data_IF_243878891272
#
_entry.id   IF_243878891272
#
_cell.length_a   1.000
_cell.length_b   1.000
_cell.length_c   1.000
_cell.angle_alpha   90.00
_cell.angle_beta   90.00
_cell.angle_gamma   90.00
#
_symmetry.space_group_name_H-M   'P 1'
#
loop_
_entity.id
_entity.type
_entity.pdbx_description
1 polymer ?
#
# COMPACT_ATOMS: atom_id res chain seq x y z
N UNK A 1 -47.52 -7.18 -74.52
CA UNK A 1 -48.45 -6.88 -73.02
C UNK A 1 -47.36 -5.92 -71.81
N UNK A 2 -47.73 -5.23 -71.17
CA UNK A 2 -46.66 -4.26 -70.20
C UNK A 2 -46.41 -5.07 -68.54
N UNK A 3 -45.98 -4.84 -67.63
CA UNK A 3 -45.34 -3.27 -67.32
C UNK A 3 -44.19 -3.54 -66.84
N UNK A 4 -43.13 -2.44 -66.31
CA UNK A 4 -42.96 -2.21 -65.63
C UNK A 4 -43.18 -2.08 -64.13
N UNK A 5 -41.80 -1.75 -63.23
CA UNK A 5 -41.04 -1.58 -61.35
C UNK A 5 -40.04 -2.51 -60.81
N UNK A 6 -39.12 -1.87 -60.71
CA UNK A 6 -38.71 -0.92 -59.78
C UNK A 6 -37.51 -0.85 -59.16
N UNK A 7 -37.14 0.63 -58.81
CA UNK A 7 -35.62 1.28 -58.29
C UNK A 7 -35.08 0.14 -56.72
N UNK A 8 -34.15 -0.03 -56.22
CA UNK A 8 -33.63 1.06 -55.24
C UNK A 8 -32.25 0.73 -55.14
N UNK A 9 -31.47 2.33 -55.07
CA UNK A 9 -30.13 2.15 -54.54
C UNK A 9 -30.18 1.96 -52.87
N UNK A 10 -28.77 1.23 -52.79
CA UNK A 10 -28.58 0.79 -51.73
C UNK A 10 -26.64 0.92 -51.23
N UNK A 11 -26.43 2.01 -51.08
CA UNK A 11 -25.43 2.51 -49.90
C UNK A 11 -24.12 1.40 -49.49
N UNK A 12 -23.54 0.71 -50.67
CA UNK A 12 -22.51 0.11 -50.19
C UNK A 12 -21.00 1.14 -49.90
N UNK A 13 -21.29 0.67 -47.93
CA UNK A 13 -20.45 1.41 -46.77
C UNK A 13 -18.79 0.63 -47.44
N UNK A 14 -18.39 1.88 -47.54
CA UNK A 14 -17.14 1.63 -47.71
C UNK A 14 -16.12 1.17 -46.18
N UNK A 15 -15.62 0.03 -46.59
CA UNK A 15 -14.81 -0.56 -45.46
C UNK A 15 -13.73 0.00 -45.38
N UNK A 16 -13.73 1.20 -44.60
CA UNK A 16 -12.52 1.44 -44.48
C UNK A 16 -11.68 0.61 -43.81
N UNK A 17 -10.71 0.71 -44.51
CA UNK A 17 -9.72 -0.79 -44.03
C UNK A 17 -8.74 0.40 -42.95
N UNK A 18 -8.83 -0.21 -41.55
CA UNK A 18 -7.99 -0.11 -40.92
C UNK A 18 -6.64 0.02 -40.80
N UNK A 19 -5.90 0.59 -41.05
CA UNK A 19 -4.68 0.22 -41.30
C UNK A 19 -4.01 -0.85 -40.26
N UNK A 20 -3.28 -1.64 -40.40
CA UNK A 20 -2.43 -2.91 -39.36
C UNK A 20 -2.20 -2.46 -38.47
N UNK A 21 -0.77 -1.13 -38.64
CA UNK A 21 -0.63 -0.27 -37.11
C UNK A 21 -1.98 0.02 -36.28
N UNK A 22 -2.96 0.75 -36.66
CA UNK A 22 -3.71 0.82 -35.22
C UNK A 22 -4.55 -0.79 -35.05
N UNK A 23 -4.77 -1.65 -35.08
CA UNK A 23 -5.15 -2.98 -34.72
C UNK A 23 -4.02 -3.10 -33.57
N UNK A 24 -2.77 -3.36 -33.96
CA UNK A 24 -1.44 -3.54 -33.08
C UNK A 24 -1.28 -2.49 -31.75
N UNK A 25 -1.64 -1.28 -32.07
CA UNK A 25 -1.91 -0.23 -31.11
C UNK A 25 -2.71 -0.61 -29.89
N UNK A 26 -3.94 -1.24 -29.96
CA UNK A 26 -5.03 -1.55 -29.63
C UNK A 26 -4.91 -2.73 -28.78
N UNK A 27 -4.59 -3.92 -29.70
CA UNK A 27 -3.86 -4.72 -28.69
C UNK A 27 -2.65 -4.86 -27.87
N UNK A 28 -1.53 -3.82 -27.88
CA UNK A 28 -1.23 -3.81 -26.88
C UNK A 28 -1.45 -2.63 -25.72
N UNK A 29 -2.91 -2.17 -25.84
CA UNK A 29 -3.43 -1.69 -25.54
C UNK A 29 -4.02 -2.03 -23.71
N UNK A 30 -4.54 -3.75 -24.51
CA UNK A 30 -5.91 -4.43 -24.18
C UNK A 30 -4.89 -5.31 -23.16
N UNK A 31 -3.41 -5.63 -23.47
CA UNK A 31 -2.42 -6.43 -22.15
C UNK A 31 -2.31 -5.71 -20.99
N UNK A 32 -2.53 -4.59 -21.23
CA UNK A 32 -2.62 -4.29 -19.77
C UNK A 32 -3.61 -3.99 -19.06
N UNK A 33 -4.69 -5.22 -18.46
CA UNK A 33 -5.02 -5.14 -17.31
C UNK A 33 -4.57 -4.62 -16.23
N UNK A 34 -5.49 -3.38 -15.85
CA UNK A 34 -4.46 -2.36 -14.64
C UNK A 34 -4.40 -3.40 -13.72
N UNK A 35 -4.97 -4.29 -13.12
CA UNK A 35 -4.81 -5.48 -11.87
C UNK A 35 -3.51 -6.39 -11.99
N UNK A 36 -2.57 -6.26 -13.52
CA UNK A 36 -1.10 -6.89 -13.69
C UNK A 36 0.63 -5.91 -13.37
N UNK A 37 0.40 -4.46 -12.79
CA UNK A 37 0.64 -3.33 -12.77
C UNK A 37 1.03 -3.80 -11.09
N UNK A 38 0.31 -5.03 -10.45
CA UNK A 38 0.66 -5.21 -9.15
C UNK A 38 1.81 -6.25 -8.79
N UNK A 39 2.82 -5.88 -8.45
CA UNK A 39 3.93 -6.52 -7.54
C UNK A 39 5.02 -6.25 -8.50
N UNK A 40 6.42 -5.97 -8.84
CA UNK A 40 7.61 -5.43 -8.53
C UNK A 40 7.58 -5.42 -6.74
N UNK A 41 7.50 -6.62 -6.17
CA UNK A 41 6.76 -6.37 -4.99
C UNK A 41 8.46 -7.16 -4.02
N UNK A 42 9.57 -6.09 -4.62
CA UNK A 42 11.10 -5.91 -4.03
C UNK A 42 10.37 -5.67 -2.66
N UNK A 43 10.65 -6.18 -1.47
CA UNK A 43 10.12 -6.37 0.36
C UNK A 43 10.68 -4.67 0.71
N UNK A 44 9.19 -4.24 0.75
CA UNK A 44 9.96 -2.88 0.86
C UNK A 44 10.58 -2.82 2.29
N UNK A 45 11.67 -2.41 2.40
CA UNK A 45 12.79 -1.92 3.41
C UNK A 45 12.10 -1.30 4.58
N UNK A 46 12.26 -1.84 6.00
CA UNK A 46 11.88 -1.03 7.01
C UNK A 46 11.82 0.48 6.56
N UNK A 47 10.47 1.26 7.02
CA UNK A 47 10.56 2.67 6.35
C UNK A 47 9.51 3.70 7.28
N UNK A 48 9.79 4.62 7.14
CA UNK A 48 8.95 5.26 7.97
C UNK A 48 7.62 5.84 7.23
N UNK A 49 6.06 5.76 7.14
CA UNK A 49 5.10 5.84 6.31
C UNK A 49 4.16 6.56 7.47
N UNK A 50 3.84 7.99 6.86
CA UNK A 50 2.99 8.93 7.33
C UNK A 50 1.51 9.27 6.90
N UNK A 51 0.42 9.24 7.60
CA UNK A 51 -0.83 9.76 6.82
C UNK A 51 -1.74 10.56 7.99
N UNK A 52 -2.20 11.25 7.82
CA UNK A 52 -3.57 12.26 8.14
C UNK A 52 -4.42 11.01 9.16
N UNK A 53 -4.62 11.49 10.54
CA UNK A 53 -5.12 10.92 11.45
C UNK A 53 -6.29 11.83 12.24
N UNK A 54 -7.20 11.71 12.49
CA UNK A 54 -7.85 12.24 13.57
C UNK A 54 -7.50 11.78 14.87
N UNK A 55 -7.49 13.04 16.07
CA UNK A 55 -7.42 12.42 17.43
C UNK A 55 -8.24 11.44 18.04
N UNK A 56 -9.17 11.32 17.77
CA UNK A 56 -10.43 10.35 17.96
C UNK A 56 -10.14 9.02 17.25
N UNK A 57 -9.63 8.82 15.95
CA UNK A 57 -9.00 7.83 15.29
C UNK A 57 -7.77 7.29 16.06
N UNK A 58 -7.41 7.66 16.60
CA UNK A 58 -6.48 6.97 17.41
C UNK A 58 -6.44 6.12 18.49
N UNK A 59 -8.09 6.22 18.88
CA UNK A 59 -8.74 4.77 19.95
C UNK A 59 -8.12 5.17 21.47
N UNK A 60 -7.28 6.46 21.69
CA UNK A 60 -7.08 6.66 22.77
C UNK A 60 -7.91 6.99 24.13
N UNK A 61 -9.17 6.93 23.35
CA UNK A 61 -10.22 7.72 24.32
C UNK A 61 -10.63 8.86 24.69
N UNK A 62 -9.45 9.81 23.92
CA UNK A 62 -9.98 11.30 23.47
C UNK A 62 -11.23 11.55 22.25
N UNK A 63 -12.02 12.65 22.14
CA UNK A 63 -12.78 13.07 21.33
C UNK A 63 -12.01 14.28 20.91
N UNK A 64 -11.71 14.34 19.82
CA UNK A 64 -11.29 15.85 18.81
C UNK A 64 -11.52 15.66 17.85
N UNK A 65 -11.94 16.90 16.91
CA UNK A 65 -11.95 17.20 15.63
C UNK A 65 -10.57 17.10 14.81
N UNK A 66 -9.30 17.91 15.78
CA UNK A 66 -7.95 17.90 15.16
C UNK A 66 -7.20 16.70 14.92
N UNK A 67 -6.89 16.74 13.30
CA UNK A 67 -6.13 16.19 12.26
C UNK A 67 -4.62 16.28 12.50
N UNK A 68 -4.22 15.41 13.00
CA UNK A 68 -2.32 15.35 13.25
C UNK A 68 -1.74 14.33 12.07
N UNK A 69 -0.46 14.46 11.70
CA UNK A 69 0.11 13.65 10.83
C UNK A 69 0.81 12.61 11.57
N UNK A 70 0.48 11.24 11.30
CA UNK A 70 0.71 10.10 12.38
C UNK A 70 1.72 9.11 11.56
N UNK A 71 2.59 8.87 12.10
CA UNK A 71 3.81 8.22 11.53
C UNK A 71 3.67 6.67 12.33
N UNK A 72 3.85 6.36 11.25
CA UNK A 72 4.21 4.56 11.69
C UNK A 72 5.40 3.88 10.89
N UNK A 73 5.88 2.90 11.31
CA UNK A 73 6.91 2.61 10.71
C UNK A 73 6.82 0.94 10.35
N UNK A 74 6.92 0.75 9.08
CA UNK A 74 6.07 -0.92 8.15
C UNK A 74 7.42 -0.84 7.09
N UNK A 75 7.60 -2.38 7.05
CA UNK A 75 8.80 -2.97 6.19
C UNK A 75 9.35 -4.20 6.28
N UNK A 76 10.40 -4.46 5.65
CA UNK A 76 11.02 -5.79 5.93
C UNK A 76 12.64 -5.19 6.35
N UNK A 77 12.78 -5.98 7.32
CA UNK A 77 14.00 -5.99 8.19
C UNK A 77 14.54 -6.91 7.39
N UNK A 78 15.19 -7.80 6.77
CA UNK A 78 15.91 -9.17 6.17
C UNK A 78 17.37 -8.56 5.98
N UNK A 79 17.74 -7.54 5.81
CA UNK A 79 18.92 -6.91 5.72
C UNK A 79 19.45 -6.76 6.88
N UNK A 80 19.10 -7.20 8.02
CA UNK A 80 19.42 -6.18 9.19
C UNK A 80 19.51 -7.97 10.29
N UNK A 81 19.31 -8.85 9.93
CA UNK A 81 19.80 -9.91 10.87
C UNK A 81 20.86 -9.98 11.46
N UNK A 82 21.03 -10.20 12.86
CA UNK A 82 22.09 -10.37 13.26
C UNK A 82 22.39 -11.67 13.44
N UNK A 83 24.07 -12.52 14.26
CA UNK A 83 24.35 -13.96 14.18
C UNK A 83 22.99 -14.41 15.48
N UNK A 84 22.41 -14.00 16.31
CA UNK A 84 21.48 -14.13 17.58
C UNK A 84 20.40 -14.98 16.48
N UNK A 85 19.52 -14.01 15.85
CA UNK A 85 18.77 -14.20 14.74
C UNK A 85 18.90 -15.66 13.85
N UNK A 86 20.40 -15.64 13.30
CA UNK A 86 20.63 -17.01 13.17
C UNK A 86 20.10 -18.15 13.26
N UNK A 87 21.39 -17.73 14.70
CA UNK A 87 21.15 -18.81 15.80
C UNK A 87 19.91 -19.09 16.09
N UNK A 88 18.58 -18.19 16.90
CA UNK A 88 17.31 -18.74 16.60
C UNK A 88 16.78 -19.19 15.86
N UNK A 89 16.97 -19.10 14.63
CA UNK A 89 16.03 -19.76 13.69
C UNK A 89 16.39 -21.01 13.20
N UNK A 90 17.92 -21.10 13.40
CA UNK A 90 18.71 -23.13 13.43
C UNK A 90 18.10 -24.02 14.54
N UNK A 91 18.48 -23.25 15.78
CA UNK A 91 17.37 -23.98 17.17
C UNK A 91 16.21 -24.00 16.92
N UNK A 92 15.24 -23.35 16.60
CA UNK A 92 13.83 -23.44 16.17
C UNK A 92 13.73 -24.49 14.88
N UNK A 93 14.45 -24.75 13.71
CA UNK A 93 14.28 -25.56 12.47
C UNK A 93 15.00 -26.71 12.96
N UNK A 94 16.38 -26.78 14.23
CA UNK A 94 16.42 -28.27 14.79
C UNK A 94 15.45 -28.73 15.62
N UNK A 95 14.42 -27.91 16.16
CA UNK A 95 13.67 -28.25 17.23
C UNK A 95 13.99 -27.93 18.76
N UNK A 96 14.79 -27.77 18.83
CA UNK A 96 15.61 -27.38 20.38
C UNK A 96 14.77 -26.26 20.79
N UNK A 97 14.07 -25.72 19.94
CA UNK A 97 13.18 -24.45 20.94
C UNK A 97 11.78 -24.70 20.57
N UNK A 98 10.90 -25.00 21.08
CA UNK A 98 9.46 -25.25 20.62
C UNK A 98 8.54 -24.11 20.74
N UNK A 99 8.97 -22.97 21.12
CA UNK A 99 8.26 -21.86 21.32
C UNK A 99 8.00 -21.25 20.18
N UNK A 100 6.23 -21.19 19.38
CA UNK A 100 6.34 -20.82 18.24
C UNK A 100 6.13 -18.94 18.38
N UNK A 101 6.05 -18.58 19.56
CA UNK A 101 5.94 -16.86 19.74
C UNK A 101 6.95 -16.15 19.49
N UNK A 102 8.49 -17.01 19.93
CA UNK A 102 9.49 -16.71 19.50
C UNK A 102 10.07 -15.75 17.70
N UNK A 103 10.31 -14.80 17.71
CA UNK A 103 10.75 -13.95 16.38
C UNK A 103 12.30 -14.18 16.24
N UNK A 104 12.46 -14.81 15.21
CA UNK A 104 13.67 -15.48 14.54
C UNK A 104 14.03 -14.05 13.99
N UNK A 105 13.16 -13.15 13.53
CA UNK A 105 13.85 -11.64 12.79
C UNK A 105 13.50 -10.24 13.23
N UNK A 106 14.10 -9.54 12.98
CA UNK A 106 13.98 -8.07 13.95
C UNK A 106 12.75 -7.93 12.64
N UNK A 107 12.40 -6.86 13.96
CA UNK A 107 10.85 -5.80 13.62
C UNK A 107 11.42 -4.93 13.28
N UNK A 108 10.47 -4.07 12.07
CA UNK A 108 10.84 -2.85 12.04
C UNK A 108 9.66 -2.17 13.41
N UNK A 109 10.40 -1.11 13.71
CA UNK A 109 9.51 -0.61 15.32
C UNK A 109 10.16 1.04 14.97
N UNK A 110 9.89 1.69 16.07
CA UNK A 110 10.10 3.19 16.16
C UNK A 110 11.28 3.42 16.96
N UNK A 111 12.64 4.09 16.31
CA UNK A 111 13.66 3.99 16.98
C UNK A 111 13.73 5.40 18.06
N UNK A 112 12.64 6.49 17.18
CA UNK A 112 12.68 7.62 17.89
C UNK A 112 11.24 8.20 17.68
N UNK A 113 10.52 9.17 18.57
CA UNK A 113 9.15 9.50 18.09
C UNK A 113 9.23 11.33 17.64
N UNK A 114 8.32 11.90 17.47
CA UNK A 114 8.16 13.00 16.86
C UNK A 114 7.55 13.87 18.65
N UNK A 115 7.79 15.03 18.29
CA UNK A 115 7.41 16.00 19.71
C UNK A 115 5.97 15.66 20.46
N UNK A 116 5.66 16.11 21.30
CA UNK A 116 4.64 15.97 21.86
C UNK A 116 3.28 16.55 20.87
N UNK A 117 1.98 16.38 20.91
CA UNK A 117 1.21 16.33 19.94
C UNK A 117 0.13 17.10 20.80
N UNK A 118 -0.40 17.97 21.26
CA UNK A 118 -1.14 19.11 21.98
C UNK A 118 -2.37 19.59 21.50
N UNK A 119 -3.69 18.94 21.66
CA UNK A 119 -4.66 19.20 21.62
C UNK A 119 -5.93 19.60 21.86
N UNK A 120 -6.78 20.23 21.54
CA UNK A 120 -8.13 20.94 22.57
C UNK A 120 -8.83 19.38 22.35
N UNK A 121 -9.91 19.11 23.60
CA UNK A 121 -10.74 18.29 23.50
C UNK A 121 -12.56 18.76 23.53
N UNK A 122 -13.54 18.14 23.12
CA UNK A 122 -14.81 18.49 23.31
C UNK A 122 -15.00 18.77 24.31
N UNK A 123 -14.86 19.24 25.72
CA UNK A 123 -14.75 20.16 26.86
C UNK A 123 -13.81 21.11 26.47
N UNK A 124 -13.32 21.49 25.88
CA UNK A 124 -12.29 23.05 25.49
C UNK A 124 -11.17 22.57 26.41
N UNK A 125 -10.63 21.18 26.93
CA UNK A 125 -9.61 21.13 27.67
C UNK A 125 -8.25 20.95 26.86
N UNK A 126 -7.30 21.45 27.06
CA UNK A 126 -6.07 21.49 26.56
C UNK A 126 -5.73 19.70 26.78
N UNK A 127 -4.95 18.59 25.89
CA UNK A 127 -4.65 17.61 26.22
C UNK A 127 -2.99 17.43 25.50
N UNK A 128 -2.34 16.61 26.04
CA UNK A 128 -1.28 16.68 25.75
C UNK A 128 -0.79 14.73 25.33
N UNK A 129 -0.26 14.41 23.99
CA UNK A 129 -0.22 12.87 23.93
C UNK A 129 1.51 13.37 23.15
N UNK A 130 2.29 12.34 23.87
CA UNK A 130 3.61 12.12 23.92
C UNK A 130 4.09 10.36 23.42
N UNK A 131 4.59 10.71 22.51
CA UNK A 131 5.65 9.05 21.83
C UNK A 131 4.30 9.03 21.18
N UNK A 132 3.77 9.68 20.54
CA UNK A 132 1.89 8.54 19.57
C UNK A 132 2.89 8.32 18.05
N UNK A 133 3.33 9.49 17.52
CA UNK A 133 4.00 9.22 16.23
C UNK A 133 4.91 8.94 15.91
N UNK A 134 5.70 8.17 15.04
CA UNK A 134 7.14 7.68 14.99
C UNK A 134 7.82 8.72 14.43
N UNK A 135 9.05 9.30 14.27
CA UNK A 135 10.05 9.78 13.59
C UNK A 135 10.83 9.52 12.65
N UNK A 136 11.54 8.28 13.55
CA UNK A 136 12.38 7.12 12.82
C UNK A 136 12.08 6.16 13.14
N UNK A 137 12.58 5.31 12.27
CA UNK A 137 12.62 3.99 12.24
C UNK A 137 13.66 2.76 11.99
N UNK A 138 13.94 1.37 12.61
CA UNK A 138 14.88 0.88 12.56
C UNK A 138 14.65 -0.51 12.85
N UNK A 139 15.28 -1.87 12.76
CA UNK A 139 15.47 -3.13 12.63
C UNK A 139 15.84 -3.33 14.09
N UNK A 140 14.86 -3.37 15.20
CA UNK A 140 14.92 -4.08 16.15
C UNK A 140 14.39 -5.56 16.45
#
# INVERSE_FOLDING_TARGET
MRPIQDEEEGMEQGRTRIPRYRRERRQKRQNYSPLALKRKNGKVKCALKEMPMRITDLGLGYVSEEVIKFGYCAGSCEHKVKNYDVVVSNLRKWNHIADTSLQEAPCCRPVGYDGPVGFLDVNNQYQILRKISAKKCGCV
#
